data_IF_432366581916
#
_entry.id   IF_432366581916
#
_cell.length_a   1.000
_cell.length_b   1.000
_cell.length_c   1.000
_cell.angle_alpha   90.00
_cell.angle_beta   90.00
_cell.angle_gamma   90.00
#
_symmetry.space_group_name_H-M   'P 1'
#
loop_
_entity.id
_entity.type
_entity.pdbx_description
1 polymer ?
#
# COMPACT_ATOMS: atom_id res chain seq x y z
N UNK A 1 -7.87 10.97 -38.32
CA UNK A 1 -7.35 10.63 -37.19
C UNK A 1 -8.34 9.81 -36.13
N UNK A 2 -7.71 8.43 -36.44
CA UNK A 2 -8.45 7.55 -35.69
C UNK A 2 -8.02 7.91 -33.93
N UNK A 3 -9.18 8.12 -33.29
CA UNK A 3 -9.11 8.01 -32.05
C UNK A 3 -8.36 6.75 -31.54
N UNK A 4 -7.32 6.56 -31.04
CA UNK A 4 -6.94 5.18 -30.29
C UNK A 4 -7.98 4.56 -29.15
N UNK A 5 -8.74 4.05 -29.80
CA UNK A 5 -9.63 3.21 -29.47
C UNK A 5 -8.76 2.01 -28.20
N UNK A 6 -7.55 1.51 -28.64
CA UNK A 6 -6.69 0.49 -28.02
C UNK A 6 -6.27 1.49 -27.39
N UNK A 7 -5.51 2.95 -27.19
CA UNK A 7 -5.30 3.39 -25.67
C UNK A 7 -6.70 4.14 -25.19
N UNK A 8 -7.72 4.16 -25.32
CA UNK A 8 -8.82 4.75 -24.38
C UNK A 8 -9.01 3.42 -23.97
N UNK A 9 -9.26 1.97 -24.40
CA UNK A 9 -9.62 0.85 -23.50
C UNK A 9 -8.28 0.16 -22.65
N UNK A 10 -7.24 0.15 -23.13
CA UNK A 10 -5.98 -0.09 -22.16
C UNK A 10 -6.00 0.59 -20.74
N UNK A 11 -6.38 2.08 -20.82
CA UNK A 11 -6.36 3.03 -19.89
C UNK A 11 -7.82 2.48 -18.68
N UNK A 12 -8.49 2.23 -19.53
CA UNK A 12 -9.80 1.56 -18.81
C UNK A 12 -9.80 0.53 -18.12
N UNK A 13 -9.17 -0.31 -18.51
CA UNK A 13 -8.41 -1.91 -17.83
C UNK A 13 -7.89 -1.32 -16.67
N UNK A 14 -6.86 -0.42 -17.07
CA UNK A 14 -5.82 -0.44 -16.01
C UNK A 14 -6.58 0.77 -14.55
N UNK A 15 -7.44 1.46 -15.07
CA UNK A 15 -8.71 1.95 -13.88
C UNK A 15 -8.69 0.79 -13.46
N UNK A 16 -9.78 0.27 -13.72
CA UNK A 16 -10.47 -1.11 -13.52
C UNK A 16 -9.86 -1.54 -12.11
N UNK A 17 -8.40 -2.47 -12.43
CA UNK A 17 -7.56 -3.28 -11.28
C UNK A 17 -7.28 -1.93 -10.38
N UNK A 18 -6.83 -0.64 -10.47
CA UNK A 18 -6.68 0.11 -9.58
C UNK A 18 -7.91 0.62 -8.96
N UNK A 19 -8.73 0.51 -9.20
CA UNK A 19 -10.14 0.91 -8.53
C UNK A 19 -10.55 -0.81 -7.48
N UNK A 20 -10.35 -1.95 -7.95
CA UNK A 20 -10.48 -3.01 -7.26
C UNK A 20 -9.47 -2.98 -6.28
N UNK A 21 -8.19 -2.82 -6.48
CA UNK A 21 -6.92 -2.65 -5.65
C UNK A 21 -7.31 -1.76 -4.49
N UNK A 22 -7.45 -0.51 -4.66
CA UNK A 22 -7.60 0.54 -3.94
C UNK A 22 -8.88 0.54 -3.21
N UNK A 23 -9.95 -0.46 -2.97
CA UNK A 23 -11.06 -0.80 -2.66
C UNK A 23 -10.46 -1.95 -1.37
N UNK A 24 -9.87 -3.25 -2.21
CA UNK A 24 -9.83 -4.06 -1.25
C UNK A 24 -8.48 -3.52 -0.37
N UNK A 25 -7.34 -2.39 -0.05
CA UNK A 25 -7.00 -1.86 0.63
C UNK A 25 -7.72 -1.24 1.41
N UNK A 26 -9.00 -0.66 1.08
CA UNK A 26 -9.48 0.41 2.00
C UNK A 26 -10.38 -0.26 3.02
N UNK A 27 -10.74 -1.43 2.77
CA UNK A 27 -11.58 -2.76 3.14
C UNK A 27 -10.85 -3.06 4.84
N UNK A 28 -9.40 -3.79 3.60
CA UNK A 28 -8.47 -4.81 4.87
C UNK A 28 -7.92 -3.77 6.22
N UNK A 29 -7.40 -2.52 5.47
CA UNK A 29 -7.20 -1.72 6.49
C UNK A 29 -7.33 -0.93 7.59
N UNK A 30 -8.70 -1.37 8.00
CA UNK A 30 -9.53 -1.04 9.08
C UNK A 30 -9.43 -2.17 10.18
N UNK A 31 -9.46 -3.63 9.20
CA UNK A 31 -9.64 -4.64 9.62
C UNK A 31 -7.99 -4.84 10.91
N UNK A 32 -6.85 -4.67 9.66
CA UNK A 32 -5.51 -4.68 10.53
C UNK A 32 -5.34 -3.64 11.56
N UNK A 33 -5.86 -2.44 11.44
CA UNK A 33 -5.96 -1.59 12.90
C UNK A 33 -6.71 -2.37 14.16
N UNK A 34 -8.10 -2.79 13.92
CA UNK A 34 -8.80 -3.03 14.84
C UNK A 34 -7.59 -4.33 15.36
N UNK A 35 -6.77 -5.45 14.78
CA UNK A 35 -6.21 -6.13 15.17
C UNK A 35 -4.97 -6.12 16.16
N UNK A 36 -4.62 -4.46 15.36
CA UNK A 36 -3.43 -4.05 16.17
C UNK A 36 -3.82 -3.79 17.30
N UNK A 37 -4.68 -2.94 17.60
CA UNK A 37 -5.45 -2.21 18.88
C UNK A 37 -6.11 -3.53 19.92
N UNK A 38 -6.61 -4.93 19.14
CA UNK A 38 -6.54 -6.11 20.06
C UNK A 38 -4.96 -6.53 20.43
N UNK A 39 -3.87 -6.42 19.96
CA UNK A 39 -2.42 -6.93 20.55
C UNK A 39 -2.00 -5.99 21.55
N UNK A 40 -2.28 -4.57 21.48
CA UNK A 40 -1.86 -3.58 22.18
C UNK A 40 -2.87 -3.68 23.61
N UNK A 41 -4.37 -4.20 23.24
CA UNK A 41 -4.75 -4.44 24.77
C UNK A 41 -4.90 -5.56 25.43
N UNK A 42 -4.15 -7.05 24.70
CA UNK A 42 -4.09 -8.19 25.30
C UNK A 42 -2.51 -8.08 25.57
N UNK A 43 -1.55 -7.15 25.61
CA UNK A 43 -0.47 -7.34 26.18
C UNK A 43 0.00 -6.52 27.71
N UNK A 44 -0.71 -7.15 28.32
CA UNK A 44 -0.27 -6.40 30.00
C UNK A 44 0.81 -7.11 30.40
N UNK A 45 1.78 -6.02 30.26
CA UNK A 45 2.73 -6.31 31.62
C UNK A 45 4.18 -7.02 30.43
N UNK A 46 3.72 -6.95 29.66
CA UNK A 46 5.05 -6.68 28.77
C UNK A 46 6.51 -6.05 28.99
N UNK A 47 7.23 -6.74 29.09
CA UNK A 47 8.36 -5.43 29.29
C UNK A 47 9.15 -5.03 28.02
N UNK A 48 8.75 -5.72 26.42
CA UNK A 48 9.47 -5.41 25.73
C UNK A 48 7.83 -4.66 24.86
N UNK A 49 7.43 -3.76 25.63
CA UNK A 49 6.39 -3.03 24.33
C UNK A 49 6.99 -3.05 22.58
N UNK A 50 6.53 -4.05 22.26
CA UNK A 50 6.10 -4.44 21.07
C UNK A 50 5.28 -3.27 20.56
N UNK A 51 6.43 -1.94 19.59
CA UNK A 51 6.07 -1.89 18.41
C UNK A 51 4.64 -1.64 18.36
N UNK A 52 3.89 -1.42 19.15
CA UNK A 52 2.35 -2.13 19.11
C UNK A 52 1.64 -1.10 18.26
N UNK A 53 2.10 0.00 17.80
CA UNK A 53 1.44 0.81 16.85
C UNK A 53 1.72 0.38 15.13
N UNK A 54 2.40 -0.70 14.74
CA UNK A 54 2.71 -0.92 13.89
C UNK A 54 1.43 -1.95 12.82
N UNK A 55 1.08 -2.38 13.11
CA UNK A 55 0.00 -2.58 12.32
C UNK A 55 -1.55 -1.79 12.41
N UNK A 56 -1.20 -1.04 13.50
CA UNK A 56 -2.40 0.33 13.79
C UNK A 56 -1.84 0.96 12.81
N UNK A 57 -0.53 1.32 12.18
CA UNK A 57 0.32 2.48 11.99
C UNK A 57 -0.35 1.40 9.84
N UNK A 58 0.14 0.73 9.99
CA UNK A 58 0.47 0.10 8.26
C UNK A 58 -1.48 0.28 7.87
N UNK A 59 -2.65 0.13 9.23
CA UNK A 59 -3.96 0.16 8.90
C UNK A 59 -4.28 1.28 8.35
N UNK A 60 -4.05 2.51 9.42
CA UNK A 60 -4.60 3.79 9.22
C UNK A 60 -4.02 4.06 7.81
N UNK A 61 -2.55 4.30 7.10
CA UNK A 61 -1.76 4.30 6.52
C UNK A 61 -2.54 3.69 4.97
N UNK A 62 -2.64 2.22 5.14
CA UNK A 62 -3.28 1.66 3.70
C UNK A 62 -4.90 2.34 3.89
N UNK A 63 -5.23 2.51 4.87
CA UNK A 63 -6.64 3.35 4.35
C UNK A 63 -7.14 4.32 3.98
N UNK A 64 -6.01 5.77 4.49
CA UNK A 64 -5.75 6.60 3.53
C UNK A 64 -5.07 6.47 1.87
N UNK A 65 -4.41 5.48 2.08
CA UNK A 65 -3.94 5.23 0.18
C UNK A 65 -4.79 4.31 -0.59
N UNK A 66 -6.02 3.59 0.04
CA UNK A 66 -6.83 3.39 -0.52
C UNK A 66 -8.02 4.41 -1.11
N UNK A 67 -8.36 5.32 0.31
CA UNK A 67 -9.71 6.67 0.10
C UNK A 67 -8.85 7.32 -1.40
N UNK A 68 -7.50 7.83 -1.21
CA UNK A 68 -7.16 8.48 -2.51
C UNK A 68 -6.73 7.65 -4.18
N UNK A 69 -6.82 6.34 -3.88
CA UNK A 69 -7.07 5.29 -5.15
C UNK A 69 -8.37 5.53 -5.77
N UNK A 70 -9.40 5.18 -4.64
CA UNK A 70 -10.83 5.58 -4.76
C UNK A 70 -11.00 7.14 -5.80
N UNK A 71 -10.72 8.14 -4.78
CA UNK A 71 -10.59 9.43 -5.49
C UNK A 71 -10.54 9.57 -6.26
N UNK A 72 -8.89 8.99 -6.73
CA UNK A 72 -8.01 9.12 -8.38
C UNK A 72 -8.80 8.74 -8.90
N UNK A 73 -9.36 7.16 -9.28
CA UNK A 73 -10.18 6.45 -9.87
C UNK A 73 -11.20 7.29 -10.63
N UNK A 74 -12.26 7.85 -9.68
CA UNK A 74 -13.50 8.76 -9.76
C UNK A 74 -13.17 9.83 -10.83
N UNK A 75 -12.25 10.67 -10.49
CA UNK A 75 -11.55 11.74 -11.09
C UNK A 75 -11.62 11.29 -13.04
N UNK A 76 -10.35 10.10 -12.64
CA UNK A 76 -10.41 9.93 -13.68
C UNK A 76 -10.93 9.12 -14.85
N UNK A 77 -11.77 8.51 -14.39
CA UNK A 77 -13.44 8.52 -14.81
C UNK A 77 -14.32 9.49 -15.53
N UNK A 78 -14.24 10.38 -14.80
CA UNK A 78 -15.00 11.49 -15.39
C UNK A 78 -13.69 12.33 -16.71
N UNK A 79 -12.71 12.37 -16.52
CA UNK A 79 -11.88 12.92 -17.58
C UNK A 79 -11.54 12.19 -18.87
N UNK A 80 -12.06 11.07 -18.46
CA UNK A 80 -12.49 9.99 -19.90
C UNK A 80 -13.84 10.55 -20.30
N UNK A 81 -14.83 10.75 -19.63
CA UNK A 81 -16.06 10.74 -20.01
C UNK A 81 -15.87 12.61 -20.83
N UNK A 82 -15.28 13.91 -20.20
CA UNK A 82 -15.50 14.73 -20.37
C UNK A 82 -14.39 15.80 -21.16
N UNK A 83 -13.27 14.61 -21.06
CA UNK A 83 -12.27 14.68 -22.21
C UNK A 83 -10.93 15.97 -21.97
N UNK A 84 -11.49 16.38 -21.02
CA UNK A 84 -10.34 17.19 -19.88
C UNK A 84 -9.97 16.77 -18.80
N UNK A 85 -8.70 16.68 -18.46
CA UNK A 85 -7.59 16.12 -17.75
C UNK A 85 -7.65 17.32 -16.64
N UNK A 86 -8.22 17.45 -14.96
CA UNK A 86 -8.31 18.19 -14.19
C UNK A 86 -6.86 18.38 -13.81
N UNK A 87 -5.84 19.52 -13.34
CA UNK A 87 -5.18 19.64 -12.00
C UNK A 87 -5.45 18.56 -11.01
N UNK A 88 -6.64 18.32 -10.66
CA UNK A 88 -7.01 17.80 -9.30
C UNK A 88 -6.67 16.09 -9.34
N UNK A 89 -7.00 15.72 -10.66
CA UNK A 89 -6.64 14.11 -11.15
C UNK A 89 -4.89 14.08 -10.92
N UNK A 90 -4.52 15.20 -11.72
CA UNK A 90 -2.99 15.02 -11.45
C UNK A 90 -2.52 14.51 -10.28
N UNK A 91 -2.93 15.70 -9.41
CA UNK A 91 -1.93 15.79 -8.11
C UNK A 91 -2.70 14.41 -7.40
N UNK A 92 -3.99 13.69 -7.31
CA UNK A 92 -4.36 12.76 -6.45
C UNK A 92 -3.85 11.77 -7.44
N UNK A 93 -3.61 11.53 -8.67
CA UNK A 93 -2.55 10.59 -9.03
C UNK A 93 -0.79 10.43 -8.09
N UNK A 94 -0.63 11.89 -8.24
CA UNK A 94 0.84 11.94 -8.00
C UNK A 94 1.07 11.72 -6.60
N UNK A 95 0.23 12.01 -5.77
CA UNK A 95 0.00 11.74 -4.18
C UNK A 95 -0.47 10.42 -4.29
N UNK A 96 -1.31 9.51 -4.72
CA UNK A 96 -1.13 8.09 -4.51
C UNK A 96 0.59 7.30 -5.24
N UNK A 97 0.73 7.68 -5.85
CA UNK A 97 2.24 7.29 -6.57
C UNK A 97 2.95 7.92 -5.57
N UNK A 98 3.18 8.62 -4.73
CA UNK A 98 4.21 9.53 -3.83
C UNK A 98 3.54 8.56 -2.16
N UNK A 99 2.74 8.36 -2.21
CA UNK A 99 2.09 7.63 -0.94
C UNK A 99 2.74 5.89 -1.15
N UNK A 100 2.50 5.65 -2.34
CA UNK A 100 2.70 4.17 -2.63
C UNK A 100 4.19 4.09 -2.11
N UNK A 101 4.98 4.94 -2.66
CA UNK A 101 6.56 4.90 -2.57
C UNK A 101 6.92 4.62 -1.28
N UNK A 102 6.73 6.24 -0.48
CA UNK A 102 6.41 5.95 0.81
C UNK A 102 6.30 4.66 1.53
N UNK A 103 5.24 4.28 0.87
CA UNK A 103 4.83 3.01 1.51
C UNK A 103 5.37 1.75 1.35
N UNK A 104 6.64 1.78 0.34
CA UNK A 104 7.95 0.47 0.58
C UNK A 104 8.78 1.13 1.46
N UNK A 105 9.06 2.43 1.44
CA UNK A 105 10.38 2.66 2.43
C UNK A 105 9.66 2.30 3.87
N UNK A 106 8.51 2.52 4.44
CA UNK A 106 7.54 2.37 5.17
C UNK A 106 7.39 1.33 5.94
N UNK A 107 6.93 0.18 5.01
CA UNK A 107 6.11 -0.69 5.78
C UNK A 107 7.14 -2.04 5.56
N UNK A 108 8.30 -2.30 5.07
CA UNK A 108 9.21 -3.09 5.31
C UNK A 108 9.33 -3.30 7.12
N UNK A 109 9.39 -2.32 7.62
CA UNK A 109 9.53 -2.14 9.11
C UNK A 109 8.48 -2.75 10.09
N UNK A 110 7.17 -2.55 9.93
CA UNK A 110 6.18 -2.95 10.68
C UNK A 110 5.90 -4.61 10.20
N UNK A 111 6.26 -5.05 8.69
CA UNK A 111 5.86 -6.81 8.72
C UNK A 111 7.20 -7.45 9.26
N UNK A 112 8.72 -6.45 9.47
CA UNK A 112 9.58 -7.23 10.31
C UNK A 112 9.25 -7.53 11.57
N UNK A 113 8.21 -6.20 12.40
CA UNK A 113 8.43 -6.14 13.77
C UNK A 113 6.91 -7.11 14.44
N UNK A 114 6.21 -7.46 13.48
CA UNK A 114 4.78 -8.36 13.45
C UNK A 114 5.23 -9.90 13.68
N UNK A 115 6.44 -9.86 12.75
CA UNK A 115 7.19 -11.35 12.57
C UNK A 115 8.20 -11.70 13.88
N UNK A 116 8.64 -10.25 14.26
CA UNK A 116 9.60 -10.63 15.35
C UNK A 116 8.45 -10.84 16.84
N UNK A 117 7.49 -10.31 16.67
CA UNK A 117 6.42 -10.12 17.48
C UNK A 117 5.67 -11.69 17.94
N UNK A 118 5.28 -12.26 16.35
CA UNK A 118 5.03 -13.76 16.35
C UNK A 118 6.12 -14.58 17.17
N UNK A 119 6.99 -14.58 16.81
CA UNK A 119 8.45 -15.42 17.29
C UNK A 119 8.67 -15.50 18.93
N UNK A 120 8.40 -13.97 19.40
CA UNK A 120 9.02 -13.82 21.01
C UNK A 120 7.46 -14.42 21.61
N UNK A 121 6.69 -14.27 21.00
CA UNK A 121 5.44 -14.97 22.00
C UNK A 121 5.41 -16.72 21.48
N UNK A 122 5.55 -16.97 20.66
CA UNK A 122 5.63 -18.76 20.38
C UNK A 122 6.83 -18.94 20.89
N UNK A 123 8.15 -18.83 21.22
CA UNK A 123 8.83 -18.87 22.08
C UNK A 123 8.51 -18.91 23.99
N UNK A 124 7.28 -18.56 23.50
CA UNK A 124 6.59 -18.08 25.02
C UNK A 124 7.64 -17.40 26.42
N UNK A 125 8.48 -16.65 26.11
CA UNK A 125 9.15 -15.40 26.36
C UNK A 125 8.41 -14.94 27.52
N UNK A 126 9.05 -14.21 28.73
CA UNK A 126 8.37 -13.43 29.56
C UNK A 126 7.68 -11.66 29.05
N UNK A 127 8.62 -11.57 27.95
CA UNK A 127 7.95 -10.72 27.31
C UNK A 127 6.43 -10.58 26.39
N UNK A 128 6.07 -11.26 26.60
CA UNK A 128 4.77 -11.83 25.64
C UNK A 128 3.70 -11.00 26.40
N UNK A 129 3.52 -10.90 27.57
CA UNK A 129 2.80 -10.89 29.29
C UNK A 129 2.23 -12.15 29.61
N UNK A 130 1.70 -12.10 30.54
CA UNK A 130 1.28 -13.58 30.83
C UNK A 130 0.19 -14.54 30.80
N UNK A 131 -1.22 -13.44 29.86
CA UNK A 131 -2.19 -14.11 29.38
C UNK A 131 -2.39 -14.16 28.09
N UNK A 132 -2.69 -15.68 27.76
CA UNK A 132 -3.62 -15.75 26.65
C UNK A 132 -2.12 -15.79 25.37
N UNK A 133 -1.24 -16.61 25.52
CA UNK A 133 -0.40 -16.99 24.52
C UNK A 133 -0.60 -17.11 22.80
N UNK A 134 -1.21 -18.32 23.27
CA UNK A 134 -2.39 -18.81 21.41
C UNK A 134 -3.10 -17.83 21.29
N UNK A 135 -3.82 -16.96 21.41
CA UNK A 135 -4.41 -15.65 21.26
C UNK A 135 -3.48 -14.52 20.38
N UNK A 136 -2.80 -14.45 21.48
CA UNK A 136 -1.92 -13.58 20.88
C UNK A 136 -1.24 -13.85 19.47
N UNK A 137 -0.24 -15.33 19.76
CA UNK A 137 0.00 -15.65 18.37
C UNK A 137 -0.78 -15.64 17.33
N UNK A 138 -1.89 -16.07 17.41
CA UNK A 138 -3.30 -16.10 16.76
C UNK A 138 -3.54 -15.03 15.98
N UNK A 139 -2.96 -13.51 16.50
CA UNK A 139 -3.69 -12.44 16.32
C UNK A 139 -2.30 -11.34 15.56
N UNK A 140 -1.09 -12.08 15.95
CA UNK A 140 0.22 -11.70 15.17
C UNK A 140 0.38 -12.39 14.04
N UNK A 141 -0.42 -13.60 13.72
CA UNK A 141 -0.23 -14.49 12.08
C UNK A 141 -1.34 -13.53 11.61
N UNK A 142 -2.28 -13.70 11.66
CA UNK A 142 -3.99 -13.02 10.95
C UNK A 142 -3.55 -11.32 10.81
N UNK A 143 -2.46 -10.37 11.51
CA UNK A 143 -1.95 -9.62 11.03
C UNK A 143 -0.75 -9.55 10.54
N UNK A 144 -0.08 -10.06 10.21
CA UNK A 144 1.28 -10.87 9.40
C UNK A 144 0.72 -10.85 8.37
N UNK A 145 -0.23 -11.76 7.87
CA UNK A 145 -1.19 -12.41 6.43
C UNK A 145 -1.69 -11.01 5.73
N UNK A 146 -2.56 -10.04 6.68
CA UNK A 146 -3.34 -9.39 6.15
C UNK A 146 -2.02 -8.19 5.69
N UNK A 147 -1.21 -7.54 6.07
CA UNK A 147 -0.04 -6.55 5.86
C UNK A 147 0.28 -6.97 4.86
N UNK A 148 0.82 -8.10 4.36
CA UNK A 148 1.43 -9.22 3.48
C UNK A 148 0.22 -8.91 2.29
N UNK A 149 -0.64 -8.99 2.04
CA UNK A 149 -1.56 -8.61 1.46
C UNK A 149 -1.74 -7.30 1.01
N UNK A 150 -1.93 -6.36 1.63
CA UNK A 150 -1.67 -4.69 1.71
C UNK A 150 -0.57 -4.59 1.16
N UNK A 151 1.12 -4.94 0.84
CA UNK A 151 2.35 -4.75 0.59
C UNK A 151 2.19 -5.64 -1.16
N UNK A 152 1.53 -6.95 -1.38
CA UNK A 152 1.05 -7.00 -2.66
C UNK A 152 0.25 -6.37 -3.64
N UNK A 153 -0.90 -5.57 -2.56
CA UNK A 153 -1.66 -4.79 -3.46
C UNK A 153 -1.15 -3.31 -3.74
N UNK A 154 -0.02 -2.93 -2.80
CA UNK A 154 1.25 -1.77 -3.02
C UNK A 154 1.70 -2.29 -3.95
N UNK A 155 2.45 -3.31 -4.57
CA UNK A 155 3.10 -3.98 -5.26
C UNK A 155 2.20 -3.84 -6.42
N UNK A 156 1.76 -4.53 -6.80
CA UNK A 156 0.67 -4.13 -8.04
C UNK A 156 0.49 -2.70 -8.42
N UNK A 157 -0.28 -1.86 -7.09
CA UNK A 157 -0.07 -1.02 -7.89
C UNK A 157 0.81 0.29 -8.25
N UNK A 158 2.05 -0.39 -7.73
CA UNK A 158 3.34 0.20 -8.68
C UNK A 158 3.90 -0.21 -10.34
N UNK A 159 3.07 -1.18 -10.24
CA UNK A 159 3.17 -1.93 -11.39
C UNK A 159 3.06 -1.51 -12.70
N UNK A 160 1.37 -1.18 -12.05
CA UNK A 160 0.57 -0.33 -12.94
C UNK A 160 0.89 0.72 -13.34
N UNK A 161 0.90 1.62 -12.24
CA UNK A 161 2.14 3.19 -12.68
C UNK A 161 2.98 2.69 -13.16
N UNK A 162 4.44 2.08 -13.15
CA UNK A 162 5.13 2.02 -14.05
C UNK A 162 4.61 1.47 -15.74
N UNK A 163 3.70 0.65 -16.05
CA UNK A 163 3.32 0.37 -17.03
C UNK A 163 2.29 1.12 -17.79
N UNK A 164 1.54 2.06 -17.12
CA UNK A 164 0.65 3.39 -17.55
C UNK A 164 1.52 4.69 -17.93
N UNK A 165 2.65 5.17 -16.99
CA UNK A 165 3.51 6.21 -17.02
C UNK A 165 5.07 5.77 -17.25
N UNK A 166 5.50 4.45 -17.68
CA UNK A 166 6.70 4.15 -18.18
C UNK A 166 6.55 4.96 -19.73
N UNK A 167 5.45 4.96 -20.55
CA UNK A 167 5.21 5.39 -21.77
C UNK A 167 4.89 6.93 -21.41
N UNK A 168 4.85 7.67 -20.57
CA UNK A 168 4.95 9.41 -20.76
C UNK A 168 5.29 9.74 -19.72
N UNK A 169 6.26 9.32 -18.43
CA UNK A 169 7.43 9.47 -17.79
C UNK A 169 8.63 10.75 -18.43
N UNK A 170 8.01 12.00 -19.26
CA UNK A 170 9.33 12.69 -19.53
C UNK A 170 9.44 14.12 -18.40
N UNK A 171 9.56 13.00 -17.09
CA UNK A 171 9.61 14.27 -16.07
C UNK A 171 11.43 14.05 -14.83
N UNK A 172 11.12 14.67 -14.67
CA UNK A 172 12.84 15.82 -14.23
C UNK A 172 13.81 14.69 -13.44
N UNK A 173 13.32 13.61 -13.25
CA UNK A 173 13.23 12.38 -12.77
C UNK A 173 14.35 11.43 -13.36
N UNK A 174 14.97 11.27 -14.65
CA UNK A 174 15.76 11.04 -15.81
C UNK A 174 17.29 12.30 -15.70
N UNK A 175 17.71 12.63 -15.34
CA UNK A 175 18.58 13.38 -14.87
C UNK A 175 20.06 12.24 -14.52
N UNK A 176 20.51 11.19 -15.00
CA UNK A 176 21.22 10.19 -14.13
C UNK A 176 21.69 9.12 -15.30
N UNK A 177 22.17 10.13 -16.27
CA UNK A 177 23.39 8.73 -17.14
C UNK A 177 22.81 7.86 -18.14
N UNK A 178 22.71 8.22 -19.29
CA UNK A 178 22.92 7.52 -20.17
C UNK A 178 22.92 8.03 -21.92
N UNK A 179 24.53 9.19 -21.94
CA UNK A 179 24.66 9.57 -23.11
C UNK A 179 24.76 7.78 -24.07
N UNK A 180 24.09 7.74 -25.18
CA UNK A 180 24.41 6.57 -25.96
C UNK A 180 26.06 6.57 -26.57
N UNK A 181 26.42 5.32 -26.40
CA UNK A 181 28.01 5.46 -27.25
C UNK A 181 27.92 6.06 -28.57
N UNK A 182 28.36 7.38 -29.15
CA UNK A 182 28.88 7.36 -30.44
C UNK A 182 29.53 6.45 -30.99
N UNK A 183 28.74 5.39 -32.08
CA UNK A 183 29.53 4.47 -32.88
C UNK A 183 30.24 5.45 -33.71
N UNK A 184 31.59 5.78 -33.97
CA UNK A 184 32.08 5.98 -35.19
C UNK A 184 31.48 5.67 -36.27
#
# INVERSE_FOLDING_TARGET
MGYDEEAVARKRQGLQVQKIISFIVCVISPIVTILGIAILATQDGASYPIIGGSPIYVGVYGFVLGLIGILANFKATESITTGEESAKERNLWNALFGLTCASFGILGYPSSEIIRGAVTCGEKKEQCGHSHHDTLMALFIVAAVLVLVIDCCNAVLLCNFRKFRGKTCKGPCVTANTSPPKYT
#
